data_IF_158066167131
#
_entry.id   IF_158066167131
#
_cell.length_a   1.000
_cell.length_b   1.000
_cell.length_c   1.000
_cell.angle_alpha   90.00
_cell.angle_beta   90.00
_cell.angle_gamma   90.00
#
_symmetry.space_group_name_H-M   'P 1'
#
loop_
_entity.id
_entity.type
_entity.pdbx_description
1 polymer ?
#
# COMPACT_ATOMS: atom_id res chain seq x y z
N UNK A 1 -9.59 39.01 -4.72
CA UNK A 1 -8.88 37.38 -4.00
C UNK A 1 -7.92 37.22 -4.10
N UNK A 2 -7.08 37.04 -2.57
CA UNK A 2 -5.69 36.70 -2.73
C UNK A 2 -5.15 35.39 -3.44
N UNK A 3 -3.82 35.39 -3.91
CA UNK A 3 -3.02 34.27 -4.36
C UNK A 3 -3.22 32.97 -3.53
N UNK A 4 -3.40 33.11 -2.05
CA UNK A 4 -3.28 32.30 -1.26
C UNK A 4 -4.32 31.23 -0.99
N UNK A 5 -5.81 32.02 -1.26
CA UNK A 5 -6.82 31.63 -0.90
C UNK A 5 -7.38 31.11 -2.59
N UNK A 6 -6.58 31.51 -3.59
CA UNK A 6 -6.93 30.63 -5.13
C UNK A 6 -6.13 29.48 -4.88
N UNK A 7 -4.51 29.22 -4.49
CA UNK A 7 -3.54 28.22 -4.60
C UNK A 7 -4.23 27.04 -3.41
N UNK A 8 -4.56 27.52 -2.31
CA UNK A 8 -5.83 26.95 -1.23
C UNK A 8 -6.79 25.64 -1.75
N UNK A 9 -7.71 26.42 -2.80
CA UNK A 9 -8.97 25.97 -3.30
C UNK A 9 -8.04 25.08 -4.45
N UNK A 10 -7.52 25.20 -5.38
CA UNK A 10 -6.74 24.61 -6.83
C UNK A 10 -5.86 23.19 -5.90
N UNK A 11 -5.09 23.73 -4.19
CA UNK A 11 -4.54 22.34 -3.99
C UNK A 11 -6.07 21.23 -3.71
N UNK A 12 -6.89 21.64 -2.84
CA UNK A 12 -7.54 20.89 -2.67
C UNK A 12 -8.45 20.10 -3.77
N UNK A 13 -8.42 20.94 -5.09
CA UNK A 13 -9.56 20.33 -5.57
C UNK A 13 -8.35 19.07 -6.87
N UNK A 14 -7.12 19.48 -6.42
CA UNK A 14 -6.48 18.54 -7.17
C UNK A 14 -5.97 17.41 -6.63
N UNK A 15 -5.72 17.67 -5.05
CA UNK A 15 -5.92 16.37 -3.62
C UNK A 15 -6.64 15.71 -4.05
N UNK A 16 -8.34 16.20 -4.27
CA UNK A 16 -9.54 15.08 -3.97
C UNK A 16 -9.20 14.42 -5.43
N UNK A 17 -9.19 15.08 -6.93
CA UNK A 17 -9.03 14.28 -8.12
C UNK A 17 -7.62 13.13 -7.84
N UNK A 18 -6.80 13.43 -7.15
CA UNK A 18 -5.65 12.51 -7.08
C UNK A 18 -6.54 11.49 -6.08
N UNK A 19 -6.74 11.65 -4.95
CA UNK A 19 -7.45 10.90 -4.52
C UNK A 19 -8.48 9.62 -4.84
N UNK A 20 -9.27 10.09 -6.32
CA UNK A 20 -10.19 9.16 -6.43
C UNK A 20 -9.69 8.88 -7.63
N UNK A 21 -8.68 8.96 -8.54
CA UNK A 21 -8.02 8.42 -9.47
C UNK A 21 -6.99 7.40 -8.42
N UNK A 22 -6.19 7.45 -7.79
CA UNK A 22 -5.58 6.51 -6.65
C UNK A 22 -6.39 5.33 -6.04
N UNK A 23 -7.48 5.71 -5.99
CA UNK A 23 -8.87 4.80 -5.28
C UNK A 23 -9.36 3.68 -6.70
N UNK A 24 -9.47 4.60 -7.78
CA UNK A 24 -10.14 3.45 -8.88
C UNK A 24 -8.82 2.67 -9.77
N UNK A 25 -7.69 3.03 -9.30
CA UNK A 25 -6.22 2.56 -9.65
C UNK A 25 -6.16 1.54 -8.96
N UNK A 26 -6.48 1.91 -7.68
CA UNK A 26 -5.89 0.79 -6.65
C UNK A 26 -7.14 -0.53 -6.83
N UNK A 27 -8.63 -0.36 -6.69
CA UNK A 27 -9.43 -1.27 -7.16
C UNK A 27 -9.56 -1.84 -7.96
N UNK A 28 -9.10 -1.42 -9.16
CA UNK A 28 -9.08 -2.00 -10.29
C UNK A 28 -8.47 -3.15 -10.40
N UNK A 29 -6.91 -2.90 -9.76
CA UNK A 29 -5.75 -3.86 -9.71
C UNK A 29 -5.65 -4.95 -8.43
N UNK A 30 -6.24 -4.54 -7.52
CA UNK A 30 -5.89 -5.27 -6.56
C UNK A 30 -7.33 -5.78 -6.40
N UNK A 31 -6.84 -7.69 -6.00
CA UNK A 31 -7.49 -8.59 -6.37
C UNK A 31 -7.98 -8.58 -4.71
N UNK A 32 -9.25 -10.15 -5.12
CA UNK A 32 -10.36 -9.89 -3.97
C UNK A 32 -11.09 -8.90 -3.62
N UNK A 33 -11.64 -8.69 -2.45
CA UNK A 33 -12.73 -7.63 -2.61
C UNK A 33 -12.31 -6.38 -2.12
N UNK A 34 -11.75 -6.08 -2.74
CA UNK A 34 -11.10 -4.65 -3.49
C UNK A 34 -12.59 -4.06 -2.97
N UNK A 35 -13.65 -3.47 -3.40
CA UNK A 35 -14.78 -2.75 -3.00
C UNK A 35 -15.11 -2.70 -1.28
N UNK A 36 -14.81 -3.47 -0.97
CA UNK A 36 -15.06 -3.27 0.37
C UNK A 36 -13.86 -2.34 1.17
N UNK A 37 -12.56 -2.45 0.15
CA UNK A 37 -11.76 -1.89 1.03
C UNK A 37 -11.32 -0.47 1.35
N UNK A 38 -11.23 -0.20 2.35
CA UNK A 38 -11.32 1.14 2.45
C UNK A 38 -10.00 2.06 2.42
N UNK A 39 -10.00 3.04 1.64
CA UNK A 39 -8.27 3.38 1.32
C UNK A 39 -8.54 5.24 1.42
N UNK A 40 -7.43 5.38 2.42
CA UNK A 40 -7.33 6.77 3.32
C UNK A 40 -6.40 7.78 2.48
N UNK A 41 -5.77 8.51 2.95
CA UNK A 41 -5.03 9.59 2.03
C UNK A 41 -3.29 8.72 2.24
N UNK A 42 -3.74 8.99 0.41
CA UNK A 42 -1.85 8.41 0.13
C UNK A 42 -0.99 6.89 0.62
N UNK A 43 -2.06 5.87 0.65
CA UNK A 43 -1.22 4.74 0.80
C UNK A 43 -0.36 4.50 -0.59
N UNK A 44 0.61 3.90 -0.43
CA UNK A 44 1.65 3.88 -1.82
C UNK A 44 1.48 2.10 -1.89
N UNK A 45 0.92 1.44 -3.19
CA UNK A 45 0.89 0.09 -3.21
C UNK A 45 1.94 -0.33 -4.61
N UNK A 46 2.95 -0.43 -4.19
CA UNK A 46 3.87 -1.13 -5.25
C UNK A 46 3.16 -2.31 -5.76
N UNK A 47 3.20 -2.43 -6.95
CA UNK A 47 2.73 -3.71 -7.72
C UNK A 47 1.19 -3.96 -7.63
N UNK A 48 -0.09 -3.66 -7.20
CA UNK A 48 -0.86 -3.61 -6.82
C UNK A 48 -1.83 -4.64 -7.26
N UNK A 49 -1.25 -5.56 -8.10
CA UNK A 49 -1.99 -7.05 -9.09
C UNK A 49 -1.28 -7.99 -8.47
N UNK A 50 -0.13 -7.96 -6.99
CA UNK A 50 0.04 -8.76 -6.63
C UNK A 50 -0.41 -8.78 -5.03
N UNK A 51 -1.37 -7.68 -4.72
CA UNK A 51 -2.34 -7.40 -3.46
C UNK A 51 -3.67 -8.26 -3.89
N UNK A 52 -3.65 -9.48 -2.74
CA UNK A 52 -5.51 -9.76 -2.49
C UNK A 52 -5.64 -9.37 -1.06
N UNK A 53 -6.93 -8.92 -1.29
CA UNK A 53 -7.57 -8.54 0.11
C UNK A 53 -8.96 -8.91 0.28
N UNK A 54 -8.97 -9.75 1.66
CA UNK A 54 -10.33 -9.75 2.46
C UNK A 54 -11.14 -8.60 1.89
N UNK A 55 -12.44 -9.63 3.20
CA UNK A 55 -13.56 -8.43 3.40
C UNK A 55 -13.23 -7.18 4.38
N UNK A 56 -13.37 -6.08 4.54
CA UNK A 56 -13.15 -4.99 5.70
C UNK A 56 -11.62 -4.49 5.74
N UNK A 57 -10.87 -4.87 5.02
CA UNK A 57 -9.41 -4.24 4.94
C UNK A 57 -9.05 -2.80 5.08
N UNK A 58 -8.52 -2.55 5.73
CA UNK A 58 -8.10 -0.87 5.26
C UNK A 58 -6.54 -0.73 5.44
N UNK A 59 -6.42 0.66 3.88
CA UNK A 59 -4.95 0.99 4.44
C UNK A 59 -5.04 2.45 4.74
N UNK A 60 -4.25 3.02 5.66
CA UNK A 60 -4.34 4.40 5.89
C UNK A 60 -3.12 5.34 5.32
N UNK A 61 -3.06 5.91 5.57
CA UNK A 61 -2.60 7.25 5.35
C UNK A 61 -1.07 6.87 5.54
N UNK A 62 -0.19 6.96 4.52
CA UNK A 62 1.13 7.03 4.54
C UNK A 62 1.97 5.66 4.38
N UNK A 63 0.79 4.39 4.44
CA UNK A 63 1.41 3.07 3.99
C UNK A 63 1.72 2.82 3.36
N UNK A 64 2.99 1.54 3.37
CA UNK A 64 3.62 1.28 1.87
C UNK A 64 3.07 -0.23 2.08
N UNK A 65 2.79 -0.44 1.15
CA UNK A 65 2.87 -2.05 0.35
C UNK A 65 3.47 -1.95 -0.51
N UNK A 66 4.91 -3.03 -0.33
CA UNK A 66 5.43 -3.13 -1.38
C UNK A 66 5.27 -4.85 -2.01
N UNK A 67 4.66 -4.59 -3.01
CA UNK A 67 3.70 -6.35 -3.45
C UNK A 67 4.53 -6.35 -4.69
N UNK A 68 5.99 -6.31 -4.70
CA UNK A 68 6.91 -7.41 -6.17
C UNK A 68 6.88 -8.89 -5.85
N UNK A 69 6.37 -9.31 -4.60
CA UNK A 69 6.24 -10.75 -4.70
C UNK A 69 4.38 -10.62 -3.79
N UNK A 70 3.99 -11.54 -3.67
CA UNK A 70 2.37 -11.43 -3.25
C UNK A 70 2.20 -11.51 -2.03
N UNK A 71 1.12 -10.37 -1.60
CA UNK A 71 1.13 -10.08 -0.71
C UNK A 71 -0.84 -10.32 0.10
N UNK A 72 -1.13 -11.15 0.67
CA UNK A 72 -2.60 -11.56 1.08
C UNK A 72 -2.48 -11.08 2.10
N UNK A 73 -3.62 -10.12 2.50
CA UNK A 73 -4.48 -9.80 3.93
C UNK A 73 -5.89 -10.59 3.85
N UNK A 74 -6.13 -11.39 5.18
CA UNK A 74 -7.24 -11.76 5.46
C UNK A 74 -8.09 -10.60 5.35
N UNK A 75 -9.21 -11.30 6.14
CA UNK A 75 -10.72 -10.09 6.23
C UNK A 75 -10.34 -9.18 7.63
N UNK A 76 -10.95 -8.31 7.57
CA UNK A 76 -10.95 -7.33 8.48
C UNK A 76 -8.82 -6.89 9.17
N UNK A 77 -8.31 -6.40 8.44
CA UNK A 77 -6.96 -6.44 8.32
C UNK A 77 -7.02 -4.86 8.27
N UNK A 78 -6.37 -3.94 9.41
CA UNK A 78 -6.24 -3.11 9.27
C UNK A 78 -4.41 -2.51 9.11
N UNK A 79 -3.90 -1.61 8.01
CA UNK A 79 -2.84 -1.18 7.95
C UNK A 79 -2.90 0.15 8.52
N UNK A 80 -2.03 0.57 9.24
CA UNK A 80 -1.98 1.31 10.42
C UNK A 80 -1.33 2.89 9.36
N UNK A 81 -1.65 4.03 9.52
CA UNK A 81 -0.80 5.09 8.99
C UNK A 81 0.57 5.09 8.89
N UNK A 82 1.49 5.29 8.07
CA UNK A 82 2.97 4.64 8.43
C UNK A 82 3.77 3.99 8.29
N UNK A 83 2.30 2.47 8.28
CA UNK A 83 2.67 0.88 8.23
C UNK A 83 3.87 0.75 7.34
N UNK A 84 4.48 -0.33 6.91
CA UNK A 84 4.68 -0.94 5.55
C UNK A 84 5.62 -2.37 5.79
N UNK A 85 4.89 -2.68 4.83
CA UNK A 85 4.85 -4.12 3.91
C UNK A 85 5.88 -4.57 2.90
N UNK A 86 6.87 -5.20 3.08
CA UNK A 86 7.78 -5.60 2.61
C UNK A 86 7.55 -7.03 1.90
N UNK A 87 7.68 -7.13 0.50
CA UNK A 87 7.72 -8.87 -0.02
C UNK A 87 9.06 -9.28 -0.57
N UNK A 88 10.12 -8.90 -0.24
CA UNK A 88 11.37 -8.97 -0.75
C UNK A 88 12.08 -8.76 0.32
N UNK A 89 13.19 -9.41 -0.22
CA UNK A 89 14.52 -9.70 0.87
C UNK A 89 16.08 -9.55 0.38
N UNK A 90 16.97 -9.10 0.40
CA UNK A 90 17.97 -9.70 0.06
C UNK A 90 18.73 -10.59 0.14
N UNK A 91 19.13 -11.33 -1.22
CA UNK A 91 19.54 -12.85 -0.92
C UNK A 91 21.12 -12.89 -0.50
N UNK A 92 21.38 -13.23 1.16
CA UNK A 92 22.40 -12.85 1.35
C UNK A 92 23.28 -14.12 1.14
N UNK A 93 22.60 -15.12 0.70
CA UNK A 93 23.49 -16.08 -0.01
C UNK A 93 24.58 -16.14 -0.88
N UNK A 94 23.93 -14.93 -1.68
CA UNK A 94 24.79 -14.71 -3.08
C UNK A 94 25.70 -13.29 -2.78
N UNK A 95 26.11 -13.14 -1.54
CA UNK A 95 26.26 -11.85 -0.90
C UNK A 95 27.82 -11.24 -1.95
N UNK A 96 27.84 -10.92 -2.75
CA UNK A 96 28.78 -10.52 -3.83
C UNK A 96 29.31 -8.74 -3.63
N UNK A 97 30.24 -7.97 -4.54
CA UNK A 97 30.02 -6.89 -4.92
C UNK A 97 29.03 -7.01 -6.18
N UNK A 98 28.82 -7.63 -6.79
CA UNK A 98 27.92 -7.88 -8.05
C UNK A 98 27.03 -8.03 -7.77
N UNK A 99 26.14 -8.85 -6.74
CA UNK A 99 24.54 -9.31 -6.53
C UNK A 99 24.61 -8.72 -5.33
N UNK A 100 25.17 -8.06 -4.70
CA UNK A 100 24.32 -7.19 -2.90
C UNK A 100 22.96 -6.26 -3.23
N UNK A 101 22.66 -6.27 -4.79
CA UNK A 101 21.30 -5.76 -4.89
C UNK A 101 19.97 -7.19 -5.13
N UNK A 102 20.29 -8.01 -5.20
CA UNK A 102 19.96 -8.99 -5.89
C UNK A 102 18.53 -9.53 -4.44
N UNK A 103 17.67 -9.22 -5.28
CA UNK A 103 16.17 -9.65 -4.61
C UNK A 103 15.73 -10.68 -4.50
N UNK A 104 15.41 -10.99 -3.62
CA UNK A 104 14.07 -12.51 -3.46
C UNK A 104 13.03 -11.80 -3.05
N UNK A 105 11.88 -12.41 -4.15
CA UNK A 105 10.85 -12.17 -3.91
C UNK A 105 9.77 -13.08 -2.91
N UNK A 106 9.48 -12.42 -1.96
CA UNK A 106 8.69 -13.31 -0.73
C UNK A 106 7.35 -13.13 -0.73
N UNK A 107 6.41 -14.26 -0.67
CA UNK A 107 4.97 -14.05 -0.08
C UNK A 107 4.79 -14.03 1.22
N UNK A 108 3.88 -12.80 1.17
CA UNK A 108 3.49 -12.15 2.57
C UNK A 108 2.11 -12.68 2.83
N UNK A 109 1.38 -13.61 4.21
CA UNK A 109 0.19 -13.82 4.37
C UNK A 109 0.00 -13.15 5.74
N UNK A 110 -0.83 -12.27 5.76
CA UNK A 110 -1.38 -11.41 6.97
C UNK A 110 -2.97 -11.97 7.06
N UNK A 111 -2.94 -13.05 8.70
CA UNK A 111 -4.15 -13.41 8.79
C UNK A 111 -5.53 -12.55 9.31
N UNK A 112 -6.97 -13.02 9.63
CA UNK A 112 -7.79 -12.04 9.90
C UNK A 112 -7.66 -11.36 11.50
N UNK A 113 -8.17 -10.31 11.19
CA UNK A 113 -8.32 -9.32 12.44
C UNK A 113 -6.72 -8.67 12.79
N UNK A 114 -5.93 -8.68 12.01
CA UNK A 114 -4.60 -8.48 12.27
C UNK A 114 -4.60 -7.07 11.66
N UNK A 115 -3.87 -5.90 12.81
CA UNK A 115 -3.29 -4.74 13.22
C UNK A 115 -1.75 -4.34 12.59
N UNK A 116 -1.32 -3.85 11.61
CA UNK A 116 0.07 -3.70 11.47
C UNK A 116 0.05 -2.32 11.64
N UNK A 117 0.98 -1.89 12.67
CA UNK A 117 0.98 -0.89 13.26
C UNK A 117 2.28 -0.03 12.87
N UNK A 118 2.56 1.41 12.87
CA UNK A 118 3.80 2.20 11.95
C UNK A 118 4.52 1.90 13.08
N UNK A 119 5.74 1.28 12.72
CA UNK A 119 7.21 0.93 13.23
C UNK A 119 7.09 -0.22 13.79
N UNK A 120 6.36 -1.38 13.16
CA UNK A 120 6.10 -2.86 13.43
C UNK A 120 7.08 -3.19 12.48
N UNK A 121 7.78 -4.18 13.06
CA UNK A 121 9.39 -5.00 11.94
C UNK A 121 8.49 -6.03 11.43
#
# INVERSE_FOLDING_TARGET
MKWETVGCLIYQIIAKVHHVLLCCYLRYNIKGDSKSLLIYDNPKVVCPDNLTVGEHCSLNEGSLLHCVGNVVLGNNVTVSAGAKIFSTQYDVSHWTESEKHYHLRKSVFINDGCWICSGGG
#
